data_IF_358893527653
#
_entry.id   IF_358893527653
#
_cell.length_a   1.000
_cell.length_b   1.000
_cell.length_c   1.000
_cell.angle_alpha   90.00
_cell.angle_beta   90.00
_cell.angle_gamma   90.00
#
_symmetry.space_group_name_H-M   'P 1'
#
loop_
_entity.id
_entity.type
_entity.pdbx_description
1 polymer ?
#
# COMPACT_ATOMS: atom_id res chain seq x y z
N UNK A 1 69.58 9.99 29.73
CA UNK A 1 68.91 10.74 30.88
C UNK A 1 69.36 11.98 30.38
N UNK A 2 67.97 12.93 30.39
CA UNK A 2 68.39 14.66 30.51
C UNK A 2 66.64 15.03 30.16
N UNK A 3 66.32 15.54 31.62
CA UNK A 3 64.90 16.12 31.60
C UNK A 3 64.93 17.34 32.03
N UNK A 4 64.65 18.50 31.52
CA UNK A 4 64.17 19.89 31.84
C UNK A 4 62.80 20.64 30.98
N UNK A 5 61.92 20.60 31.84
CA UNK A 5 60.80 21.30 31.01
C UNK A 5 60.96 22.40 31.09
N UNK A 6 60.56 23.49 30.31
CA UNK A 6 59.57 24.53 30.35
C UNK A 6 58.03 24.87 29.83
N UNK A 7 57.35 25.45 30.58
CA UNK A 7 55.54 25.35 30.86
C UNK A 7 55.27 26.91 29.78
N UNK A 8 54.15 26.94 28.66
CA UNK A 8 53.82 28.32 28.86
C UNK A 8 52.86 27.89 28.07
N UNK A 9 51.27 27.97 27.96
CA UNK A 9 49.82 28.02 27.90
C UNK A 9 49.81 28.88 26.41
N UNK A 10 48.68 28.28 25.72
CA UNK A 10 48.12 28.96 24.58
C UNK A 10 46.93 27.77 24.10
N UNK A 11 45.41 28.22 25.04
CA UNK A 11 44.52 27.65 24.79
C UNK A 11 43.77 28.26 23.78
N UNK A 12 43.35 27.47 22.61
CA UNK A 12 42.31 27.50 21.51
C UNK A 12 41.54 26.07 21.35
N UNK A 13 39.95 26.16 21.56
CA UNK A 13 39.07 25.06 21.06
C UNK A 13 39.21 24.96 19.75
N UNK A 14 38.80 23.76 18.70
CA UNK A 14 38.57 23.83 17.59
C UNK A 14 37.76 22.62 17.47
N UNK A 15 36.57 22.45 18.41
CA UNK A 15 36.02 21.21 17.68
C UNK A 15 35.06 21.63 16.54
N UNK A 16 35.49 21.01 15.36
CA UNK A 16 35.27 21.07 13.81
C UNK A 16 34.47 19.83 14.37
N UNK A 17 32.91 19.68 14.51
CA UNK A 17 31.82 19.03 14.75
C UNK A 17 31.54 18.39 12.80
N UNK A 18 31.91 17.63 12.03
CA UNK A 18 31.63 17.09 11.15
C UNK A 18 30.98 15.91 10.85
N UNK A 19 30.06 15.98 11.57
CA UNK A 19 28.57 15.33 11.50
C UNK A 19 28.30 14.74 10.16
N UNK A 20 28.29 13.42 9.62
CA UNK A 20 28.31 12.92 8.36
C UNK A 20 26.47 13.08 8.76
N UNK A 21 25.82 13.81 8.15
CA UNK A 21 24.57 13.62 8.29
C UNK A 21 24.67 12.65 7.03
N UNK A 22 24.13 11.68 7.67
CA UNK A 22 23.35 10.19 6.80
C UNK A 22 22.22 10.87 6.54
N UNK A 23 21.70 11.21 5.13
CA UNK A 23 20.52 11.37 5.17
C UNK A 23 19.83 9.76 4.58
N UNK A 24 19.27 9.91 5.59
CA UNK A 24 18.11 8.68 5.51
C UNK A 24 17.34 9.08 4.00
N UNK A 25 17.38 8.72 3.02
CA UNK A 25 16.70 8.57 1.79
C UNK A 25 15.48 7.58 2.15
N UNK A 26 14.61 8.36 3.23
CA UNK A 26 13.23 7.61 3.21
C UNK A 26 12.85 6.87 1.41
N UNK A 27 12.82 5.87 1.99
CA UNK A 27 12.56 4.65 1.01
C UNK A 27 10.65 5.47 0.73
N UNK A 28 10.73 5.36 -0.26
CA UNK A 28 8.99 5.73 -0.95
C UNK A 28 9.06 4.27 -1.14
N UNK A 29 9.54 3.07 -0.95
CA UNK A 29 9.42 1.87 -1.27
C UNK A 29 8.13 1.30 -0.61
N UNK A 30 7.35 2.14 0.70
CA UNK A 30 6.40 1.26 1.05
C UNK A 30 4.76 1.74 1.67
N UNK A 31 4.22 2.87 0.70
CA UNK A 31 3.15 2.72 0.20
C UNK A 31 2.09 2.21 -0.36
N UNK A 32 2.65 1.32 -0.88
CA UNK A 32 1.85 0.37 -1.74
C UNK A 32 2.17 -1.25 -1.42
N UNK A 33 2.27 -1.43 -0.28
CA UNK A 33 2.84 -2.75 0.45
C UNK A 33 2.00 -2.34 1.95
N UNK A 34 1.32 -3.84 1.97
CA UNK A 34 -0.01 -3.55 3.31
C UNK A 34 1.41 -3.85 4.41
N UNK A 35 0.52 -3.55 5.71
CA UNK A 35 1.32 -4.27 6.59
C UNK A 35 1.35 -5.69 6.81
N UNK A 36 1.85 -6.63 7.20
CA UNK A 36 1.88 -8.13 7.34
C UNK A 36 0.42 -8.06 7.65
N UNK A 37 -0.22 -9.57 7.35
CA UNK A 37 -1.62 -10.35 7.15
C UNK A 37 -1.36 -10.41 8.96
N UNK A 38 -2.54 -10.49 9.19
CA UNK A 38 -3.04 -10.49 10.95
C UNK A 38 -4.36 -11.06 11.05
N UNK A 39 -4.04 -12.45 11.34
CA UNK A 39 -5.55 -13.28 12.08
C UNK A 39 -5.47 -14.85 12.15
N UNK A 40 -6.63 -15.46 12.29
CA UNK A 40 -6.64 -16.84 13.22
C UNK A 40 -6.19 -17.84 12.07
N UNK A 41 -5.82 -17.51 10.82
CA UNK A 41 -5.65 -18.70 9.79
C UNK A 41 -4.90 -17.99 8.70
N UNK A 42 -4.59 -16.80 8.66
CA UNK A 42 -3.88 -15.96 8.16
C UNK A 42 -3.07 -14.81 8.59
N UNK A 43 -1.72 -15.21 8.65
CA UNK A 43 -1.05 -14.51 9.76
C UNK A 43 0.81 -14.11 9.10
N UNK A 44 0.44 -14.24 8.12
CA UNK A 44 2.21 -14.13 7.53
C UNK A 44 2.14 -13.34 6.38
N UNK A 45 3.35 -12.49 5.94
CA UNK A 45 3.42 -12.29 4.33
C UNK A 45 2.89 -10.81 4.25
N UNK A 46 2.37 -9.96 3.52
CA UNK A 46 1.95 -8.94 3.12
C UNK A 46 1.11 -8.86 1.55
N UNK A 47 0.33 -7.74 1.65
CA UNK A 47 0.22 -7.70 0.02
C UNK A 47 0.62 -6.45 -0.65
N UNK A 48 0.92 -6.48 -2.30
CA UNK A 48 1.51 -5.35 -2.41
C UNK A 48 0.90 -4.82 -3.81
N UNK A 49 0.41 -3.43 -4.47
CA UNK A 49 -0.40 -2.82 -5.18
C UNK A 49 0.68 -2.85 -6.93
N UNK A 50 0.25 -2.54 -7.69
CA UNK A 50 1.50 -2.33 -8.61
C UNK A 50 -0.26 -1.65 -9.72
N UNK A 51 0.47 -1.03 -10.66
CA UNK A 51 -0.68 -0.48 -11.34
C UNK A 51 0.28 -0.44 -12.64
N UNK A 52 -0.62 -0.80 -13.88
CA UNK A 52 -0.23 -1.10 -15.26
C UNK A 52 -1.20 -0.21 -16.32
N UNK A 53 -1.15 0.83 -17.12
CA UNK A 53 -1.97 1.44 -17.29
C UNK A 53 -2.59 2.01 -16.21
N UNK A 54 -4.42 1.61 -16.78
CA UNK A 54 -5.81 1.66 -15.75
C UNK A 54 -6.19 0.31 -15.23
N UNK A 55 -4.66 -0.53 -14.77
CA UNK A 55 -4.80 -2.10 -14.32
C UNK A 55 -4.00 -2.15 -13.13
N UNK A 56 -5.01 -1.83 -11.92
CA UNK A 56 -4.46 -1.75 -10.91
C UNK A 56 -4.34 -3.39 -10.43
N UNK A 57 -3.42 -3.72 -9.81
CA UNK A 57 -3.52 -5.16 -9.50
C UNK A 57 -3.01 -5.15 -7.50
N UNK A 58 -3.22 -6.22 -7.00
CA UNK A 58 -2.79 -6.90 -6.14
C UNK A 58 -1.99 -8.19 -5.94
N UNK A 59 -0.94 -8.68 -5.10
CA UNK A 59 -0.38 -9.47 -5.10
C UNK A 59 0.51 -9.78 -3.75
N UNK A 60 0.48 -11.06 -3.22
CA UNK A 60 0.78 -11.44 -2.18
C UNK A 60 2.33 -12.05 -2.23
N UNK A 61 2.96 -11.72 -0.91
CA UNK A 61 4.88 -11.34 -1.02
C UNK A 61 4.84 -13.09 -0.97
N UNK A 62 6.28 -13.57 -1.24
CA UNK A 62 6.88 -15.33 -1.33
C UNK A 62 5.99 -15.45 0.00
N UNK A 63 6.33 -15.31 0.96
CA UNK A 63 6.45 -15.52 2.24
C UNK A 63 4.76 -15.91 3.24
N UNK A 64 3.57 -15.41 2.06
CA UNK A 64 2.24 -15.87 2.33
C UNK A 64 1.83 -17.20 2.27
N UNK A 65 1.67 -17.80 3.43
CA UNK A 65 0.91 -19.08 3.60
C UNK A 65 -0.77 -19.24 3.06
N UNK A 66 -0.52 -19.96 2.18
CA UNK A 66 -2.35 -19.45 1.77
C UNK A 66 -2.90 -20.71 3.20
N UNK A 67 -4.25 -20.15 3.69
CA UNK A 67 -4.87 -20.94 5.01
C UNK A 67 -5.35 -22.30 4.09
N UNK A 68 -5.14 -23.52 5.04
CA UNK A 68 -5.74 -24.56 4.77
C UNK A 68 -7.14 -24.86 5.64
N UNK A 69 -8.18 -23.92 4.26
CA UNK A 69 -9.67 -23.22 4.52
C UNK A 69 -10.22 -24.22 2.82
N UNK A 70 -11.88 -24.68 2.93
CA UNK A 70 -12.14 -24.90 1.58
C UNK A 70 -12.87 -24.14 0.54
N UNK A 71 -12.40 -22.74 1.13
CA UNK A 71 -12.73 -22.01 -0.28
C UNK A 71 -11.89 -20.50 0.28
N UNK A 72 -10.89 -20.59 0.41
CA UNK A 72 -10.19 -19.00 0.73
C UNK A 72 -10.59 -18.28 -0.54
N UNK A 73 -10.95 -16.74 -0.09
CA UNK A 73 -10.55 -15.31 -1.27
C UNK A 73 -9.99 -14.70 -0.76
N UNK A 74 -9.83 -14.14 -1.92
CA UNK A 74 -9.12 -12.60 -1.68
C UNK A 74 -10.36 -11.74 -1.24
N UNK A 75 -10.04 -10.90 -0.67
CA UNK A 75 -11.34 -9.88 -0.23
C UNK A 75 -10.75 -8.26 0.05
N UNK A 76 -11.53 -7.20 -0.34
CA UNK A 76 -10.93 -6.26 -0.42
C UNK A 76 -11.75 -5.48 0.57
N UNK A 77 -11.41 -4.22 1.29
CA UNK A 77 -12.20 -3.15 1.94
C UNK A 77 -11.99 -1.83 1.47
N UNK A 78 -12.86 -0.83 0.83
CA UNK A 78 -12.64 0.61 0.20
C UNK A 78 -12.18 1.36 1.74
N UNK A 79 -12.37 2.73 1.50
CA UNK A 79 -12.45 3.56 2.76
C UNK A 79 -13.65 3.99 3.23
N UNK A 80 -14.99 3.31 2.57
CA UNK A 80 -16.44 3.54 2.93
C UNK A 80 -17.16 2.44 3.83
N UNK A 81 -15.90 1.14 3.87
CA UNK A 81 -16.39 0.17 4.21
C UNK A 81 -17.22 -0.93 3.71
N UNK A 82 -17.53 -0.73 2.00
CA UNK A 82 -17.84 -1.98 1.25
C UNK A 82 -16.60 -2.96 0.54
N UNK A 83 -17.39 -3.96 0.68
CA UNK A 83 -16.49 -5.48 0.71
C UNK A 83 -17.03 -6.14 -0.28
N UNK A 84 -15.21 -6.05 -0.94
CA UNK A 84 -15.52 -7.00 -2.49
C UNK A 84 -14.75 -8.34 -2.30
N UNK A 85 -15.76 -9.26 -2.20
CA UNK A 85 -15.12 -10.78 -2.42
C UNK A 85 -14.95 -10.91 -4.38
N UNK A 86 -13.29 -11.76 -4.04
CA UNK A 86 -13.04 -11.44 -5.43
C UNK A 86 -12.30 -12.86 -5.62
N UNK A 87 -11.19 -13.61 -6.42
CA UNK A 87 -10.83 -14.92 -6.92
C UNK A 87 -10.58 -15.53 -5.63
N UNK A 88 -10.85 -16.55 -6.04
CA UNK A 88 -10.36 -17.60 -4.74
C UNK A 88 -8.87 -17.79 -5.01
N UNK A 89 -8.12 -17.94 -4.09
CA UNK A 89 -6.89 -18.03 -3.76
C UNK A 89 -6.43 -19.28 -4.73
N UNK A 90 -6.33 -20.45 -4.09
CA UNK A 90 -6.49 -22.05 -4.66
C UNK A 90 -6.91 -22.28 -6.26
N UNK A 91 -6.89 -22.50 -7.33
CA UNK A 91 -7.77 -22.78 -8.86
C UNK A 91 -7.34 -24.43 -8.55
N UNK A 92 -7.89 -24.96 -9.44
CA UNK A 92 -7.90 -26.50 -9.59
C UNK A 92 -6.28 -26.90 -9.51
N UNK A 93 -6.27 -28.15 -8.66
CA UNK A 93 -4.88 -28.48 -9.47
C UNK A 93 -3.74 -27.72 -7.99
N UNK A 94 -2.51 -27.46 -8.14
CA UNK A 94 -1.59 -26.80 -7.33
C UNK A 94 -1.34 -25.46 -7.82
N UNK A 95 -2.65 -24.83 -8.98
CA UNK A 95 -2.44 -23.36 -9.50
C UNK A 95 -2.80 -22.11 -8.11
N UNK A 96 -2.27 -21.38 -8.40
CA UNK A 96 -2.59 -20.24 -7.57
C UNK A 96 -3.32 -18.67 -8.40
N UNK A 97 -3.88 -18.11 -7.45
CA UNK A 97 -4.53 -16.59 -7.67
C UNK A 97 -3.10 -15.39 -6.97
N UNK A 98 -2.26 -15.85 -7.06
CA UNK A 98 -0.79 -15.20 -6.46
C UNK A 98 -1.47 -13.32 -6.47
N UNK A 99 -1.57 -13.35 -7.50
CA UNK A 99 -1.72 -12.09 -8.69
C UNK A 99 -3.45 -11.54 -8.56
N UNK A 100 -4.09 -10.87 -8.18
CA UNK A 100 -5.36 -10.46 -8.57
C UNK A 100 -5.63 -9.06 -9.32
N UNK A 101 -6.23 -8.66 -10.31
CA UNK A 101 -6.76 -7.87 -10.57
C UNK A 101 -7.68 -6.81 -9.80
N UNK A 102 -7.60 -5.74 -10.25
CA UNK A 102 -8.92 -4.72 -9.19
C UNK A 102 -10.15 -4.68 -9.60
N UNK A 103 -11.11 -5.16 -10.24
CA UNK A 103 -12.67 -4.79 -10.51
C UNK A 103 -12.39 -3.14 -10.89
N UNK A 104 -12.96 -2.29 -11.91
CA UNK A 104 -13.23 -0.92 -11.89
C UNK A 104 -14.02 -0.62 -11.28
N UNK A 105 -15.34 -1.11 -10.51
CA UNK A 105 -15.93 -0.60 -9.33
C UNK A 105 -15.06 -0.31 -7.87
N UNK A 106 -13.76 -0.83 -7.30
CA UNK A 106 -13.23 -0.73 -6.58
C UNK A 106 -12.27 1.00 -6.92
N UNK A 107 -12.66 1.79 -6.31
CA UNK A 107 -12.16 3.05 -6.70
C UNK A 107 -11.14 3.52 -5.39
N UNK A 108 -11.06 2.58 -4.14
CA UNK A 108 -10.29 2.73 -3.23
C UNK A 108 -9.94 1.38 -2.65
N UNK A 109 -8.70 1.16 -1.51
CA UNK A 109 -8.12 -0.21 -1.24
C UNK A 109 -7.80 0.35 0.35
N UNK A 110 -8.64 0.48 1.23
CA UNK A 110 -8.33 0.91 2.11
C UNK A 110 -7.09 -0.59 3.14
N UNK A 111 -8.20 -1.81 2.93
CA UNK A 111 -7.47 -2.90 3.67
C UNK A 111 -7.25 -4.12 2.61
N UNK A 112 -6.63 -4.78 2.49
CA UNK A 112 -6.83 -6.55 1.90
C UNK A 112 -7.06 -7.27 2.89
N UNK A 113 -7.89 -8.63 2.85
CA UNK A 113 -8.48 -9.77 3.53
C UNK A 113 -8.37 -11.07 2.77
N UNK A 114 -8.65 -11.89 3.79
CA UNK A 114 -8.71 -13.41 3.34
C UNK A 114 -9.82 -14.08 4.00
N UNK A 115 -10.22 -13.87 3.16
CA UNK A 115 -11.92 -14.73 3.60
C UNK A 115 -12.46 -15.77 3.22
N UNK A 116 -13.14 -16.45 4.35
CA UNK A 116 -13.36 -17.89 3.59
C UNK A 116 -15.12 -17.94 3.11
N UNK A 117 -15.04 -18.20 2.30
CA UNK A 117 -16.41 -17.86 1.43
C UNK A 117 -17.33 -19.18 1.98
N UNK A 118 -17.00 -20.29 2.54
CA UNK A 118 -17.83 -21.45 2.96
C UNK A 118 -17.94 -21.26 4.07
N UNK A 119 -17.04 -21.14 5.13
CA UNK A 119 -17.15 -20.96 6.52
C UNK A 119 -17.63 -19.35 6.78
N UNK A 120 -18.08 -18.35 6.14
CA UNK A 120 -18.13 -17.12 6.12
C UNK A 120 -17.01 -16.41 7.33
N UNK A 121 -16.30 -16.31 7.16
CA UNK A 121 -15.47 -15.99 8.06
C UNK A 121 -13.94 -15.39 7.44
N UNK A 122 -13.67 -14.39 8.53
CA UNK A 122 -12.61 -13.69 8.13
C UNK A 122 -11.20 -14.58 8.66
N UNK A 123 -10.25 -14.63 7.58
CA UNK A 123 -8.80 -15.55 8.14
C UNK A 123 -8.55 -14.70 8.77
N UNK A 124 -7.75 -13.77 8.34
CA UNK A 124 -6.84 -12.38 8.65
C UNK A 124 -6.88 -11.18 7.35
N UNK A 125 -6.53 -9.87 8.19
CA UNK A 125 -5.98 -8.76 7.63
C UNK A 125 -5.02 -8.23 7.22
N UNK A 126 -4.71 -7.32 6.37
CA UNK A 126 -3.39 -6.37 6.26
C UNK A 126 -4.50 -4.70 5.71
N UNK A 127 -3.67 -4.23 6.13
CA UNK A 127 -3.43 -2.44 5.85
C UNK A 127 -2.45 -1.98 4.93
N UNK A 128 -2.93 -0.95 4.09
CA UNK A 128 -2.02 -0.31 3.59
C UNK A 128 -1.92 1.32 4.54
N UNK A 129 -0.55 1.58 4.78
CA UNK A 129 -0.49 2.71 5.59
C UNK A 129 -1.47 3.86 5.09
N UNK A 130 -1.50 3.95 3.55
CA UNK A 130 -2.93 5.08 3.07
C UNK A 130 -3.50 4.83 2.34
N UNK A 131 -4.98 4.58 2.10
CA UNK A 131 -5.62 3.91 1.27
C UNK A 131 -5.09 4.02 -0.13
N UNK A 132 -5.20 3.11 -0.94
CA UNK A 132 -4.99 3.16 -2.59
C UNK A 132 -5.86 3.43 -3.06
N UNK A 133 -5.70 5.22 -4.09
CA UNK A 133 -6.78 4.80 -4.65
C UNK A 133 -6.81 4.34 -6.14
N UNK A 134 -7.75 3.61 -7.00
CA UNK A 134 -7.58 3.00 -7.48
C UNK A 134 -7.69 4.39 -9.03
N UNK A 135 -6.84 3.72 -10.46
CA UNK A 135 -7.35 3.82 -11.60
C UNK A 135 -8.92 4.78 -11.87
N UNK A 136 -9.36 3.38 -11.42
CA UNK A 136 -10.68 4.01 -11.46
C UNK A 136 -11.56 4.40 -10.25
N UNK A 137 -10.79 5.21 -9.06
CA UNK A 137 -10.54 6.21 -8.41
C UNK A 137 -10.37 7.46 -8.73
N UNK A 138 -9.53 7.77 -9.87
CA UNK A 138 -8.56 8.84 -9.85
C UNK A 138 -9.64 9.27 -11.00
N UNK A 139 -10.03 8.36 -12.34
CA UNK A 139 -10.94 8.37 -13.36
C UNK A 139 -12.15 9.43 -12.89
N UNK A 140 -13.14 8.81 -11.98
CA UNK A 140 -13.95 9.29 -11.14
C UNK A 140 -13.93 10.39 -10.59
N UNK A 141 -12.69 10.53 -10.04
CA UNK A 141 -12.62 11.97 -8.92
C UNK A 141 -12.48 13.06 -10.08
N UNK A 142 -11.21 13.11 -11.18
CA UNK A 142 -11.59 13.92 -12.34
C UNK A 142 -12.58 14.22 -13.27
N UNK A 143 -13.12 13.11 -13.75
CA UNK A 143 -14.92 13.73 -14.25
C UNK A 143 -15.63 14.23 -13.37
N UNK A 144 -15.58 14.12 -11.94
CA UNK A 144 -16.59 15.50 -11.14
C UNK A 144 -15.47 16.38 -11.06
N UNK A 145 -14.65 16.54 -11.44
CA UNK A 145 -13.73 18.03 -11.04
C UNK A 145 -14.35 18.66 -12.80
N UNK A 146 -14.37 18.03 -14.17
CA UNK A 146 -14.47 18.65 -15.36
C UNK A 146 -15.75 19.44 -14.90
N UNK A 147 -17.40 18.08 -14.62
CA UNK A 147 -19.15 18.74 -14.40
C UNK A 147 -18.83 19.98 -13.50
N UNK A 148 -18.05 20.33 -12.98
CA UNK A 148 -18.06 21.24 -11.51
C UNK A 148 -17.61 22.56 -12.31
N UNK A 149 -16.53 22.66 -13.27
CA UNK A 149 -16.19 23.85 -14.36
C UNK A 149 -16.89 24.07 -15.38
N UNK A 150 -17.80 23.39 -15.32
CA UNK A 150 -19.16 24.10 -16.39
C UNK A 150 -20.27 25.08 -16.18
N UNK A 151 -19.61 26.11 -15.97
CA UNK A 151 -19.96 27.43 -15.55
C UNK A 151 -21.36 27.53 -16.12
N UNK A 152 -22.68 27.60 -15.91
CA UNK A 152 -23.72 28.28 -16.33
C UNK A 152 -23.80 29.18 -16.84
N UNK A 153 -23.01 29.55 -18.41
CA UNK A 153 -22.39 30.68 -19.18
C UNK A 153 -22.66 30.41 -19.95
N UNK A 154 -22.58 29.48 -20.90
CA UNK A 154 -23.27 29.12 -22.50
C UNK A 154 -24.32 28.67 -23.13
N UNK A 155 -25.62 29.21 -22.55
CA UNK A 155 -26.78 28.95 -23.30
C UNK A 155 -26.61 30.57 -23.72
N UNK A 156 -26.02 31.04 -24.39
CA UNK A 156 -26.72 32.06 -25.20
C UNK A 156 -26.77 31.91 -26.62
N UNK A 157 -28.41 31.81 -26.74
CA UNK A 157 -28.95 31.75 -28.04
C UNK A 157 -28.40 31.80 -29.42
N UNK A 158 -28.53 30.87 -30.33
CA UNK A 158 -29.10 31.29 -31.91
C UNK A 158 -30.42 30.79 -32.01
N UNK A 159 -30.82 32.00 -31.92
CA UNK A 159 -32.07 32.09 -33.11
C UNK A 159 -31.54 32.59 -34.57
#
# INVERSE_FOLDING_TARGET
MSSKRAFKRGLLSLVAGTGLLLASNGFAADAHTTSKFEGVKANSGTASHSRSGNNDTLTWSDDFKIPDTPAPHWQVVDTKGNVYLLNRLVIKGDKQNRTITLPAQINDVAKVQIWCAYAEVLLGEASFAKPIVTASGEARGNGMKADSSMTYGSMAMNR
#
